data_IF_759971015628
#
_entry.id   IF_759971015628
#
_cell.length_a   1.000
_cell.length_b   1.000
_cell.length_c   1.000
_cell.angle_alpha   90.00
_cell.angle_beta   90.00
_cell.angle_gamma   90.00
#
_symmetry.space_group_name_H-M   'P 1'
#
loop_
_entity.id
_entity.type
_entity.pdbx_description
1 polymer ?
#
# COMPACT_ATOMS: atom_id res chain seq x y z
N UNK A 1 6.21 -3.52 18.11
CA UNK A 1 6.45 -2.30 18.65
C UNK A 1 4.84 -1.56 18.35
N UNK A 2 3.55 -0.90 19.26
CA UNK A 2 3.16 0.03 18.55
C UNK A 2 3.29 0.97 17.74
N UNK A 3 2.80 1.62 16.97
CA UNK A 3 2.81 2.09 15.74
C UNK A 3 3.06 3.48 16.47
N UNK A 4 4.35 4.26 16.38
CA UNK A 4 4.05 5.92 16.19
C UNK A 4 4.07 6.76 15.41
N UNK A 5 3.15 7.48 15.37
CA UNK A 5 2.84 8.44 14.02
C UNK A 5 3.66 9.38 14.00
N UNK A 6 4.48 10.17 14.20
CA UNK A 6 5.83 10.60 14.06
C UNK A 6 7.07 9.87 13.69
N UNK A 7 6.94 8.64 13.75
CA UNK A 7 7.86 7.82 12.86
C UNK A 7 7.21 7.79 11.50
N UNK A 8 6.08 7.01 11.85
CA UNK A 8 4.97 7.14 10.33
C UNK A 8 5.24 8.19 9.33
N UNK A 9 5.03 9.05 9.68
CA UNK A 9 5.14 10.52 8.97
C UNK A 9 6.57 10.63 8.67
N UNK A 10 7.66 10.56 9.46
CA UNK A 10 9.37 10.54 8.85
C UNK A 10 9.08 9.87 7.95
N UNK A 11 8.65 8.62 7.97
CA UNK A 11 8.85 7.69 6.83
C UNK A 11 8.52 8.61 5.46
N UNK A 12 7.32 8.68 5.59
CA UNK A 12 6.12 8.94 4.66
C UNK A 12 6.89 10.15 3.79
N UNK A 13 7.49 11.55 4.37
CA UNK A 13 8.03 12.67 4.38
C UNK A 13 9.47 12.18 3.53
N UNK A 14 10.12 11.40 4.53
CA UNK A 14 11.59 10.45 3.64
C UNK A 14 11.34 10.30 2.35
N UNK A 15 10.34 9.27 1.82
CA UNK A 15 10.07 8.58 0.80
C UNK A 15 9.59 9.32 -0.23
N UNK A 16 8.87 9.97 0.28
CA UNK A 16 8.12 11.25 -1.26
C UNK A 16 9.59 12.23 -0.94
N UNK A 17 9.78 12.56 -0.39
CA UNK A 17 11.09 13.77 -0.09
C UNK A 17 11.96 13.41 -1.63
N UNK A 18 12.94 12.38 -1.53
CA UNK A 18 13.44 11.83 -2.55
C UNK A 18 12.71 12.06 -3.83
N UNK A 19 11.56 12.22 -3.98
CA UNK A 19 11.15 12.60 -5.34
C UNK A 19 10.74 13.46 -5.18
N UNK A 20 10.82 14.50 -4.88
CA UNK A 20 9.89 15.77 -4.62
C UNK A 20 10.04 16.72 -5.83
N UNK A 21 11.24 16.58 -7.30
CA UNK A 21 11.05 17.53 -7.94
C UNK A 21 10.38 16.47 -9.40
N UNK A 22 9.33 15.16 -9.11
CA UNK A 22 8.69 14.55 -9.94
C UNK A 22 6.68 15.80 -9.68
N UNK A 23 6.49 14.98 -10.72
CA UNK A 23 5.21 15.44 -10.75
C UNK A 23 4.56 14.53 -9.92
N UNK A 24 3.37 14.95 -8.95
CA UNK A 24 2.94 14.37 -7.66
C UNK A 24 2.56 13.00 -7.87
N UNK A 25 1.54 12.64 -9.23
CA UNK A 25 1.29 11.18 -9.63
C UNK A 25 2.77 9.96 -9.45
N UNK A 26 3.39 10.40 -10.59
CA UNK A 26 4.61 9.71 -10.32
C UNK A 26 5.61 9.96 -9.05
N UNK A 27 5.61 10.78 -8.25
CA UNK A 27 6.03 10.74 -7.32
C UNK A 27 5.53 9.51 -6.34
N UNK A 28 3.92 9.87 -5.84
CA UNK A 28 3.21 8.36 -5.25
C UNK A 28 4.01 7.36 -5.46
N UNK A 29 3.74 6.99 -6.85
CA UNK A 29 4.11 5.60 -7.23
C UNK A 29 5.53 5.09 -7.01
N UNK A 30 6.74 5.96 -6.95
CA UNK A 30 7.97 5.42 -6.78
C UNK A 30 8.04 5.60 -5.35
N UNK A 31 7.44 6.42 -4.37
CA UNK A 31 7.89 6.75 -3.26
C UNK A 31 7.32 5.31 -2.59
N UNK A 32 5.69 4.67 -3.30
CA UNK A 32 5.93 3.80 -2.87
C UNK A 32 6.25 2.17 -3.11
N UNK A 33 6.41 2.51 -4.56
CA UNK A 33 7.87 1.12 -4.70
C UNK A 33 9.11 1.27 -3.69
N UNK A 34 9.53 2.30 -3.45
CA UNK A 34 10.99 2.51 -2.72
C UNK A 34 10.74 2.38 -1.69
N UNK A 35 9.62 2.19 -0.48
CA UNK A 35 9.29 1.73 0.36
C UNK A 35 9.18 0.50 0.75
N UNK A 36 8.53 -0.36 0.05
CA UNK A 36 8.03 -1.50 -0.32
C UNK A 36 9.42 -2.59 -0.09
N UNK A 37 9.96 -1.94 -1.52
CA UNK A 37 11.76 -3.11 -1.88
C UNK A 37 12.51 -2.82 -0.87
N UNK A 38 12.65 -1.96 -0.26
CA UNK A 38 13.47 -1.50 1.32
C UNK A 38 12.80 -2.91 1.87
N UNK A 39 11.43 -2.72 2.46
CA UNK A 39 11.16 -3.87 3.33
C UNK A 39 11.28 -4.90 2.72
N UNK A 40 11.21 -5.36 1.64
CA UNK A 40 11.54 -6.64 1.03
C UNK A 40 12.78 -7.22 1.23
N UNK A 41 13.75 -6.14 0.49
CA UNK A 41 15.23 -6.35 0.82
C UNK A 41 15.91 -6.28 2.16
N UNK A 42 16.02 -5.45 2.67
CA UNK A 42 16.41 -5.28 4.30
C UNK A 42 16.32 -4.90 5.08
N UNK A 43 14.81 -3.42 5.18
CA UNK A 43 13.85 -3.37 6.52
C UNK A 43 13.52 -3.99 7.19
N UNK A 44 13.55 -3.76 8.71
CA UNK A 44 12.70 -4.57 9.56
C UNK A 44 10.98 -4.97 9.48
N UNK A 45 10.66 -5.95 8.77
CA UNK A 45 9.62 -6.15 8.18
C UNK A 45 8.77 -6.29 9.71
N UNK A 46 9.28 -6.73 10.79
CA UNK A 46 8.19 -6.28 12.04
C UNK A 46 8.39 -4.90 12.66
N UNK A 47 8.97 -3.67 11.95
CA UNK A 47 9.00 -2.64 12.85
C UNK A 47 7.30 -2.24 12.06
N UNK A 48 6.17 -2.18 12.58
CA UNK A 48 5.10 -1.85 12.59
C UNK A 48 4.71 -0.25 12.13
N UNK A 49 5.64 0.71 12.24
CA UNK A 49 5.77 1.89 12.21
C UNK A 49 6.04 2.23 9.99
N UNK A 50 6.51 1.50 10.24
CA UNK A 50 7.20 1.01 8.53
C UNK A 50 6.41 0.71 7.66
N UNK A 51 5.68 -0.51 8.48
CA UNK A 51 4.43 -0.86 7.82
C UNK A 51 3.61 0.02 7.44
N UNK A 52 2.92 0.48 7.93
CA UNK A 52 1.83 1.70 8.41
C UNK A 52 2.06 2.96 7.31
N UNK A 53 3.29 3.63 7.46
CA UNK A 53 4.05 4.15 6.19
C UNK A 53 3.95 3.53 4.64
N UNK A 54 4.35 2.35 4.34
CA UNK A 54 3.92 1.87 3.16
C UNK A 54 2.34 1.31 3.04
N UNK A 55 1.46 1.26 3.98
CA UNK A 55 -0.02 1.11 3.52
C UNK A 55 -0.64 2.55 3.59
N UNK A 56 -0.10 3.56 3.86
CA UNK A 56 -0.17 4.63 3.34
C UNK A 56 0.21 5.31 2.33
N UNK A 57 1.47 4.97 1.41
CA UNK A 57 1.88 5.36 0.39
C UNK A 57 0.98 4.48 -0.65
N UNK A 58 0.88 2.83 -0.38
CA UNK A 58 0.68 2.07 -1.41
C UNK A 58 -0.99 2.81 -1.43
N UNK A 59 -1.89 2.85 -0.96
CA UNK A 59 -3.42 3.26 -0.87
C UNK A 59 -3.28 4.60 -1.27
N UNK A 60 -2.40 5.66 -0.76
CA UNK A 60 -2.19 6.95 -1.62
C UNK A 60 -1.75 7.03 -3.00
N UNK A 61 -0.88 5.66 -3.72
CA UNK A 61 -0.60 5.81 -5.16
C UNK A 61 -1.48 5.28 -5.53
N UNK A 62 -2.46 3.73 -5.00
CA UNK A 62 -3.46 3.31 -6.15
C UNK A 62 -4.75 3.97 -6.37
N UNK A 63 -4.98 4.81 -5.06
CA UNK A 63 -6.24 6.04 -5.31
C UNK A 63 -5.70 7.17 -6.23
N UNK A 64 -4.58 7.69 -6.49
CA UNK A 64 -4.22 8.63 -6.98
C UNK A 64 -3.85 8.42 -8.32
N UNK A 65 -3.67 7.10 -8.41
CA UNK A 65 -3.45 7.01 -9.97
C UNK A 65 -4.24 5.77 -10.55
N UNK A 66 -5.15 5.92 -10.15
CA UNK A 66 -7.03 5.59 -10.53
C UNK A 66 -7.09 4.11 -10.94
N UNK A 67 -5.97 3.55 -9.53
CA UNK A 67 -6.13 2.26 -10.28
C UNK A 67 -7.33 1.55 -9.40
N UNK A 68 -7.46 2.01 -8.24
CA UNK A 68 -9.13 1.54 -7.69
C UNK A 68 -9.76 3.52 -6.95
N UNK A 69 -10.66 2.99 -6.58
CA UNK A 69 -11.53 4.10 -6.42
C UNK A 69 -10.98 4.65 -4.49
N UNK A 70 -11.34 5.51 -4.28
CA UNK A 70 -11.38 5.61 -2.87
C UNK A 70 -12.16 4.29 -1.58
N UNK A 71 -13.24 4.33 -2.51
CA UNK A 71 -14.57 3.59 -2.15
C UNK A 71 -14.27 2.03 -2.12
N UNK A 72 -13.42 1.28 -2.98
CA UNK A 72 -12.47 0.28 -3.30
C UNK A 72 -11.36 0.13 -2.20
N UNK A 73 -10.98 1.09 -2.04
CA UNK A 73 -9.49 1.12 -1.32
C UNK A 73 -9.63 0.82 0.38
N UNK A 74 -10.73 1.77 0.52
CA UNK A 74 -11.50 1.51 1.76
C UNK A 74 -11.62 0.21 2.20
N UNK A 75 -12.16 -0.69 1.24
CA UNK A 75 -12.76 -2.09 1.29
C UNK A 75 -11.50 -3.10 1.93
N UNK A 76 -10.37 -2.14 0.31
CA UNK A 76 -9.49 -3.08 0.52
C UNK A 76 -8.73 -3.18 2.20
N UNK A 77 -8.78 -2.27 2.78
CA UNK A 77 -7.52 -1.73 4.31
C UNK A 77 -8.46 -2.67 4.90
N UNK A 78 -9.57 -2.31 5.29
CA UNK A 78 -10.74 -2.82 5.95
C UNK A 78 -10.55 -4.36 6.10
N UNK A 79 -10.82 -5.19 4.57
CA UNK A 79 -10.69 -6.04 4.56
C UNK A 79 -9.11 -7.32 4.45
N UNK A 80 -8.33 -6.53 4.17
CA UNK A 80 -7.28 -7.30 4.38
C UNK A 80 -6.32 -7.93 5.70
N UNK A 81 -6.64 -6.35 6.71
CA UNK A 81 -6.35 -6.44 8.11
C UNK A 81 -7.65 -7.57 8.76
N UNK A 82 -8.87 -7.90 8.31
CA UNK A 82 -9.65 -8.62 8.61
C UNK A 82 -8.97 -10.22 8.47
N UNK A 83 -8.49 -10.19 6.96
CA UNK A 83 -7.98 -11.44 6.41
C UNK A 83 -7.17 -11.76 7.04
N UNK A 84 -5.93 -11.01 7.49
CA UNK A 84 -4.86 -10.80 8.12
C UNK A 84 -4.92 -11.21 10.10
N UNK A 85 -6.17 -11.07 10.26
CA UNK A 85 -6.40 -11.63 11.39
C UNK A 85 -6.79 -12.67 12.11
N UNK A 86 -7.37 -13.18 11.15
CA UNK A 86 -7.57 -14.96 10.54
C UNK A 86 -6.92 -15.76 10.28
N UNK A 87 -5.59 -15.08 9.41
CA UNK A 87 -4.38 -15.68 8.98
C UNK A 87 -3.80 -15.77 9.88
N UNK A 88 -3.36 -15.30 10.90
CA UNK A 88 -2.35 -14.92 11.68
C UNK A 88 -2.84 -15.82 13.28
N UNK A 89 -4.23 -16.54 12.97
CA UNK A 89 -4.35 -17.24 14.02
C UNK A 89 -3.98 -18.90 13.29
N UNK A 90 -3.58 -19.37 12.01
CA UNK A 90 -3.50 -20.32 11.02
C UNK A 90 -1.49 -19.96 10.62
N UNK A 91 -0.94 -20.81 11.48
CA UNK A 91 0.47 -20.57 10.63
C UNK A 91 0.92 -20.81 8.87
N UNK A 92 -0.03 -21.53 8.28
CA UNK A 92 0.03 -21.89 6.88
C UNK A 92 -0.38 -20.85 6.24
N UNK A 93 -1.38 -20.12 6.78
CA UNK A 93 -2.43 -18.66 5.76
C UNK A 93 -1.38 -17.54 6.03
N UNK A 94 -0.57 -17.30 7.30
CA UNK A 94 0.49 -16.16 7.61
C UNK A 94 1.60 -16.44 6.80
N UNK A 95 2.04 -17.48 6.42
CA UNK A 95 3.00 -17.97 5.05
C UNK A 95 3.06 -17.55 3.98
N UNK A 96 1.05 -17.83 3.18
CA UNK A 96 0.94 -17.59 1.98
C UNK A 96 0.46 -15.77 1.83
N UNK A 97 0.33 -15.09 3.04
CA UNK A 97 0.35 -13.73 3.22
C UNK A 97 1.58 -12.86 2.64
N UNK A 98 2.68 -13.26 2.74
CA UNK A 98 4.21 -13.47 3.05
C UNK A 98 4.54 -12.78 1.41
N UNK A 99 4.99 -11.58 1.36
CA UNK A 99 5.88 -11.13 -0.27
C UNK A 99 7.18 -11.71 -0.17
N UNK A 100 7.87 -12.14 1.00
CA UNK A 100 8.95 -13.03 1.54
C UNK A 100 8.85 -14.31 2.37
N UNK A 101 8.66 -15.21 1.82
CA UNK A 101 8.71 -16.71 3.08
C UNK A 101 9.64 -16.65 4.05
N UNK A 102 10.90 -16.06 4.36
CA UNK A 102 11.59 -15.63 5.07
C UNK A 102 11.36 -14.47 6.44
N UNK A 103 10.57 -13.86 5.98
CA UNK A 103 9.92 -12.39 6.99
C UNK A 103 8.64 -12.09 7.31
N UNK A 104 8.65 -12.92 8.44
CA UNK A 104 7.23 -12.34 8.94
C UNK A 104 6.21 -10.98 8.53
N UNK A 105 4.79 -11.66 8.45
CA UNK A 105 3.87 -10.32 8.06
C UNK A 105 3.73 -9.80 9.81
N UNK A 106 4.21 -7.90 9.44
CA UNK A 106 3.84 -7.12 10.86
C UNK A 106 2.78 -7.48 11.23
N UNK A 107 2.29 -7.13 12.23
CA UNK A 107 0.92 -7.85 13.65
C UNK A 107 0.07 -6.76 12.92
N UNK A 108 -1.27 -7.15 12.71
CA UNK A 108 -2.07 -6.11 12.53
C UNK A 108 -2.54 -5.51 13.74
N UNK A 109 -2.71 -3.59 13.24
CA UNK A 109 -2.78 -3.22 13.91
C UNK A 109 -3.47 -2.05 13.60
N UNK A 110 -4.08 -1.65 14.42
CA UNK A 110 -5.24 -0.36 14.05
C UNK A 110 -4.88 1.08 13.65
N UNK A 111 -3.43 1.41 14.33
CA UNK A 111 -3.19 2.41 13.80
C UNK A 111 -2.43 2.18 11.81
N UNK A 112 -2.30 0.71 11.75
CA UNK A 112 -1.70 0.75 10.19
C UNK A 112 -3.28 1.12 9.14
N UNK A 113 -4.56 0.63 9.74
CA UNK A 113 -5.71 0.47 8.94
C UNK A 113 -5.77 2.54 8.73
N UNK A 114 -5.91 3.33 10.28
CA UNK A 114 -5.79 4.68 10.09
C UNK A 114 -4.85 5.32 8.69
N UNK A 115 -3.66 4.68 9.11
CA UNK A 115 -2.88 5.47 7.76
C UNK A 115 -3.21 4.90 6.70
N UNK A 116 -3.52 3.83 6.37
CA UNK A 116 -3.95 3.32 4.90
C UNK A 116 -5.93 3.91 4.38
N UNK A 117 -6.26 4.16 5.53
CA UNK A 117 -7.54 5.31 5.19
C UNK A 117 -7.59 6.41 4.86
N UNK A 118 -6.71 7.18 5.85
CA UNK A 118 -5.41 8.11 5.19
C UNK A 118 -5.08 8.10 4.22
N UNK A 119 -4.31 7.29 3.73
CA UNK A 119 -3.62 7.29 2.21
C UNK A 119 -4.40 7.56 0.95
N UNK A 120 -5.62 6.65 1.37
CA UNK A 120 -7.00 6.71 0.28
C UNK A 120 -6.94 7.95 0.38
N UNK A 121 -8.01 8.35 1.27
CA UNK A 121 -8.00 10.04 1.08
C UNK A 121 -7.48 11.13 0.77
N UNK A 122 -6.01 10.49 1.16
CA UNK A 122 -5.05 11.55 0.60
C UNK A 122 -4.93 11.57 -1.29
N UNK A 123 -4.81 10.31 -1.09
CA UNK A 123 -4.92 9.38 -2.76
C UNK A 123 -5.89 10.14 -3.73
N UNK A 124 -7.32 10.32 -2.99
CA UNK A 124 -8.36 10.68 -4.14
C UNK A 124 -8.25 12.46 -4.15
N UNK A 125 -7.74 13.36 -3.24
CA UNK A 125 -7.69 14.62 -2.66
C UNK A 125 -6.76 15.08 -3.80
N UNK A 126 -5.19 14.36 -4.11
CA UNK A 126 -4.23 14.29 -5.38
C UNK A 126 -4.91 13.89 -6.81
N UNK A 127 -5.69 13.15 -6.82
CA UNK A 127 -6.33 12.93 -7.90
C UNK A 127 -7.38 13.58 -8.75
N UNK A 128 -7.97 14.30 -7.39
CA UNK A 128 -9.02 15.58 -7.96
C UNK A 128 -8.08 16.99 -8.59
N UNK A 129 -6.82 16.84 -7.38
CA UNK A 129 -6.02 18.35 -7.85
C UNK A 129 -5.55 18.08 -9.04
N UNK A 130 -4.66 17.13 -9.47
CA UNK A 130 -3.92 16.86 -10.77
C UNK A 130 -3.86 16.15 -11.94
N UNK A 131 -5.96 15.39 -11.86
CA UNK A 131 -6.03 14.22 -13.02
C UNK A 131 -7.36 14.46 -12.93
N UNK A 132 -8.31 15.66 -12.81
CA UNK A 132 -9.69 15.40 -12.62
C UNK A 132 -11.12 15.00 -12.99
N UNK A 133 -10.22 14.90 -14.41
CA UNK A 133 -10.87 14.46 -15.45
C UNK A 133 -11.02 13.18 -16.19
N UNK A 134 -9.88 12.84 -15.13
CA UNK A 134 -9.73 10.85 -15.39
C UNK A 134 -10.60 10.41 -14.85
N UNK A 135 -11.36 8.76 -15.01
CA UNK A 135 -12.39 8.51 -15.14
C UNK A 135 -12.03 7.44 -14.10
N UNK A 136 -12.46 7.63 -12.70
CA UNK A 136 -12.17 6.64 -11.55
C UNK A 136 -13.28 5.07 -12.14
N UNK A 137 -12.47 4.26 -11.60
CA UNK A 137 -13.30 2.63 -12.04
C UNK A 137 -13.90 2.50 -10.78
N UNK A 138 -14.83 2.32 -11.08
CA UNK A 138 -16.08 1.64 -10.73
C UNK A 138 -15.33 0.69 -9.58
N UNK A 139 -14.94 -0.54 -10.55
CA UNK A 139 -14.47 -1.53 -9.20
C UNK A 139 -13.46 -2.06 -10.29
N UNK A 140 -12.11 -2.78 -9.58
CA UNK A 140 -11.12 -2.98 -10.01
C UNK A 140 -10.78 -4.21 -9.36
N UNK A 141 -11.57 -5.47 -10.20
CA UNK A 141 -10.90 -6.89 -9.43
C UNK A 141 -9.89 -7.48 -9.19
N UNK A 142 -8.77 -6.69 -10.36
CA UNK A 142 -7.61 -7.52 -10.51
C UNK A 142 -6.91 -7.09 -9.27
N UNK A 143 -6.99 -5.59 -8.90
CA UNK A 143 -6.67 -4.99 -7.80
C UNK A 143 -6.86 -5.70 -6.40
N UNK A 144 -8.20 -6.31 -6.46
CA UNK A 144 -8.63 -6.90 -4.83
C UNK A 144 -8.31 -8.18 -5.11
N UNK A 145 -7.98 -8.73 -5.93
CA UNK A 145 -7.01 -10.30 -5.79
C UNK A 145 -5.67 -10.39 -5.66
N UNK A 146 -4.88 -9.44 -6.19
CA UNK A 146 -3.49 -8.72 -5.99
C UNK A 146 -2.97 -7.73 -5.16
N UNK A 147 -3.64 -7.68 -4.47
CA UNK A 147 -3.18 -6.12 -3.36
C UNK A 147 -1.83 -6.02 -2.73
N UNK A 148 -0.82 -7.25 -3.24
CA UNK A 148 0.00 -6.73 -2.87
C UNK A 148 1.42 -7.27 -3.98
N UNK A 149 0.78 -7.40 -5.29
CA UNK A 149 1.50 -8.26 -6.48
C UNK A 149 1.05 -7.80 -7.97
N UNK A 150 0.79 -6.09 -7.52
CA UNK A 150 0.42 -4.79 -8.72
C UNK A 150 1.17 -4.58 -9.91
N UNK A 151 2.77 -4.93 -9.37
CA UNK A 151 3.49 -5.04 -9.96
C UNK A 151 3.90 -6.15 -11.54
N UNK A 152 3.24 -7.29 -10.93
CA UNK A 152 3.07 -8.20 -11.78
C UNK A 152 1.96 -8.24 -12.96
N UNK A 153 1.26 -7.26 -13.32
CA UNK A 153 -0.02 -7.31 -13.64
C UNK A 153 0.67 -6.70 -15.05
N UNK A 154 1.26 -5.91 -15.35
CA UNK A 154 2.29 -5.70 -16.26
C UNK A 154 3.11 -6.93 -17.31
N UNK A 155 4.04 -7.44 -15.78
CA UNK A 155 4.82 -8.63 -16.30
C UNK A 155 3.46 -10.21 -16.40
N UNK A 156 2.48 -9.98 -15.89
CA UNK A 156 1.29 -11.13 -16.57
C UNK A 156 0.80 -11.26 -17.38
N UNK A 157 0.23 -9.64 -17.99
CA UNK A 157 -0.10 -9.53 -19.35
C UNK A 157 1.21 -9.77 -20.19
N UNK A 158 2.49 -9.39 -20.20
CA UNK A 158 3.41 -9.93 -20.89
C UNK A 158 3.76 -11.55 -21.10
N UNK A 159 3.10 -12.40 -19.98
CA UNK A 159 3.38 -13.68 -20.19
C UNK A 159 2.52 -14.37 -21.09
N UNK A 160 1.20 -13.89 -20.73
CA UNK A 160 -0.15 -14.16 -21.88
C UNK A 160 -0.84 -13.75 -22.70
N UNK A 161 0.18 -13.13 -23.46
CA UNK A 161 -0.02 -12.26 -24.34
C UNK A 161 1.26 -12.45 -25.04
#
# INVERSE_FOLDING_TARGET
MAVDDTVVKGHIDEYLGRYSTLPPLQRNGLAFRDIRDFRNAGGDSADESLAAAEHYLFAKYMVSNIVVSEHQMIVMVLGYDGIKAIAQTNSYTERAMRHNPDRPTSKVSASSIVWGLKGAKDGESDHQSFAPYATVPNWNWDAMKFGGITDNMVEYAKRIY
#
